data_IF_462936368718
#
_entry.id   IF_462936368718
#
_cell.length_a   1.000
_cell.length_b   1.000
_cell.length_c   1.000
_cell.angle_alpha   90.00
_cell.angle_beta   90.00
_cell.angle_gamma   90.00
#
_symmetry.space_group_name_H-M   'P 1'
#
loop_
_entity.id
_entity.type
_entity.pdbx_description
1 polymer ?
#
# COMPACT_ATOMS: atom_id res chain seq x y z
N UNK A 1 26.13 41.08 -15.19
CA UNK A 1 25.64 40.56 -14.25
C UNK A 1 24.11 39.98 -14.87
N UNK A 2 23.69 38.80 -15.09
CA UNK A 2 22.71 38.51 -15.02
C UNK A 2 22.35 37.20 -14.45
N UNK A 3 20.77 36.93 -13.87
CA UNK A 3 20.73 36.14 -13.15
C UNK A 3 20.75 34.75 -13.98
N UNK A 4 21.63 33.83 -13.72
CA UNK A 4 21.38 32.04 -13.53
C UNK A 4 20.34 32.07 -12.40
N UNK A 5 19.48 31.40 -12.44
CA UNK A 5 18.20 31.17 -11.90
C UNK A 5 18.66 29.89 -11.22
N UNK A 6 19.21 29.72 -10.69
CA UNK A 6 19.36 28.58 -9.95
C UNK A 6 18.40 27.96 -9.32
N UNK A 7 17.36 27.24 -10.81
CA UNK A 7 16.38 26.25 -10.23
C UNK A 7 16.65 25.30 -9.50
N UNK A 8 16.38 25.43 -8.53
CA UNK A 8 16.68 24.11 -7.03
C UNK A 8 15.73 23.19 -7.77
N UNK A 9 16.12 21.83 -7.19
CA UNK A 9 15.24 20.91 -8.00
C UNK A 9 14.44 20.47 -7.04
N UNK A 10 13.29 20.59 -7.59
CA UNK A 10 11.92 20.06 -6.22
C UNK A 10 12.68 19.35 -5.05
N UNK A 11 12.46 19.08 -4.07
CA UNK A 11 12.33 18.54 -3.12
C UNK A 11 11.85 16.71 -3.95
N UNK A 12 13.01 16.06 -3.80
CA UNK A 12 12.65 14.76 -4.64
C UNK A 12 11.18 14.27 -3.62
N UNK A 13 10.04 13.89 -3.93
CA UNK A 13 9.18 13.19 -3.00
C UNK A 13 9.64 12.31 -3.19
N UNK A 14 10.73 12.08 -1.84
CA UNK A 14 10.56 10.53 -1.78
C UNK A 14 9.21 9.86 -1.07
N UNK A 15 9.00 9.11 -2.06
CA UNK A 15 7.94 8.08 -1.92
C UNK A 15 7.22 7.46 -1.09
N UNK A 16 6.70 8.28 -0.43
CA UNK A 16 6.76 8.23 1.74
C UNK A 16 6.33 6.78 2.03
N UNK A 17 7.37 6.18 2.55
CA UNK A 17 8.24 4.92 2.98
C UNK A 17 7.18 4.23 3.43
N UNK A 18 7.22 3.59 2.57
CA UNK A 18 5.58 2.31 3.12
C UNK A 18 5.40 1.48 4.48
N UNK A 19 4.41 1.93 5.40
CA UNK A 19 4.21 0.94 6.61
C UNK A 19 4.13 -0.51 6.67
N UNK A 20 4.81 -0.56 7.33
CA UNK A 20 4.87 -2.51 7.39
C UNK A 20 3.92 -3.00 8.42
N UNK A 21 3.22 -3.94 7.51
CA UNK A 21 2.05 -4.51 8.09
C UNK A 21 2.55 -6.09 8.93
N UNK A 22 1.94 -6.38 9.90
CA UNK A 22 2.33 -7.24 10.35
C UNK A 22 0.90 -8.32 10.79
N UNK A 23 1.41 -9.82 10.93
CA UNK A 23 0.27 -10.34 10.77
C UNK A 23 0.34 -10.84 12.22
N UNK A 24 -1.14 -10.72 12.80
CA UNK A 24 -1.30 -10.75 14.20
C UNK A 24 -1.44 -12.37 14.75
N UNK A 25 -1.45 -13.58 13.86
CA UNK A 25 -1.24 -14.80 13.40
C UNK A 25 -0.70 -15.90 13.48
N UNK A 26 0.70 -15.44 12.78
CA UNK A 26 2.05 -15.99 12.69
C UNK A 26 2.78 -15.12 12.68
N UNK A 27 2.87 -13.73 12.97
CA UNK A 27 3.81 -12.42 12.87
C UNK A 27 4.50 -12.37 11.74
N UNK A 28 4.22 -12.71 10.24
CA UNK A 28 4.66 -12.64 9.19
C UNK A 28 4.38 -10.86 9.29
N UNK A 29 5.66 -10.16 8.61
CA UNK A 29 6.05 -9.03 8.67
C UNK A 29 6.26 -8.48 7.19
N UNK A 30 5.69 -7.48 6.70
CA UNK A 30 5.89 -7.00 4.98
C UNK A 30 5.58 -5.65 4.49
N UNK A 31 5.99 -5.05 3.47
CA UNK A 31 5.71 -3.93 3.35
C UNK A 31 4.31 -3.69 2.74
N UNK A 32 3.05 -2.80 3.43
CA UNK A 32 1.83 -2.60 2.91
C UNK A 32 1.37 -2.84 1.16
N UNK A 33 2.16 -1.84 0.70
CA UNK A 33 2.05 -1.96 -0.77
C UNK A 33 3.31 -2.30 -1.96
N UNK A 34 4.46 -2.83 -1.60
CA UNK A 34 5.31 -3.83 -2.57
C UNK A 34 5.82 -4.93 -1.57
N UNK A 35 5.01 -5.27 -0.51
CA UNK A 35 5.34 -6.63 -0.14
C UNK A 35 4.88 -7.89 -0.86
N UNK A 36 5.07 -8.79 -0.07
CA UNK A 36 4.48 -10.52 -0.54
C UNK A 36 2.71 -10.67 0.21
N UNK A 37 1.98 -9.68 0.64
CA UNK A 37 1.19 -9.54 0.90
C UNK A 37 -0.36 -10.15 -0.30
N UNK A 38 -0.78 -11.34 -0.09
CA UNK A 38 -1.92 -11.41 -1.20
C UNK A 38 -2.99 -10.37 -1.23
N UNK A 39 -3.15 -9.72 -2.49
CA UNK A 39 -4.26 -8.89 -2.79
C UNK A 39 -4.78 -9.30 -3.82
N UNK A 40 -6.40 -9.30 -3.08
CA UNK A 40 -7.68 -9.89 -3.95
C UNK A 40 -8.61 -8.78 -4.24
N UNK A 41 -8.98 -8.41 -5.44
CA UNK A 41 -9.92 -7.58 -5.76
C UNK A 41 -11.03 -8.41 -6.03
N UNK A 42 -12.23 -8.24 -4.84
CA UNK A 42 -13.53 -9.13 -4.90
C UNK A 42 -14.69 -7.92 -5.64
N UNK A 43 -15.68 -8.60 -5.97
CA UNK A 43 -16.88 -7.77 -6.50
C UNK A 43 -18.06 -7.96 -5.36
N UNK A 44 -18.55 -7.32 -4.46
CA UNK A 44 -19.39 -7.89 -2.97
C UNK A 44 -20.77 -7.05 -3.79
N UNK A 45 -21.72 -7.30 -2.86
CA UNK A 45 -23.36 -6.61 -3.01
C UNK A 45 -23.40 -4.70 -2.94
N UNK A 46 -22.33 -4.35 -2.03
CA UNK A 46 -21.80 -2.85 -1.78
C UNK A 46 -20.91 -2.44 -2.88
N UNK A 47 -20.61 -3.07 -3.92
CA UNK A 47 -19.71 -2.27 -5.32
C UNK A 47 -18.16 -3.25 -4.87
N UNK A 48 -16.93 -2.62 -5.36
CA UNK A 48 -15.59 -3.25 -4.74
C UNK A 48 -14.69 -3.50 -3.92
N UNK A 49 -13.92 -4.50 -3.43
CA UNK A 49 -13.78 -4.35 -2.02
C UNK A 49 -11.82 -5.39 -2.33
N UNK A 50 -11.17 -4.81 -1.66
CA UNK A 50 -9.68 -5.33 -1.77
C UNK A 50 -9.26 -5.99 -0.45
N UNK A 51 -9.15 -7.34 -0.38
CA UNK A 51 -8.75 -7.90 0.53
C UNK A 51 -7.13 -8.58 0.69
N UNK A 52 -6.42 -8.09 1.54
CA UNK A 52 -5.04 -8.56 2.15
C UNK A 52 -5.18 -9.80 2.81
N UNK A 53 -4.54 -10.47 2.75
CA UNK A 53 -4.39 -12.30 3.11
C UNK A 53 -2.38 -12.00 3.32
N UNK A 54 -2.40 -12.77 4.60
CA UNK A 54 -1.15 -12.83 4.82
C UNK A 54 -0.86 -14.49 4.02
N UNK A 55 0.44 -14.53 3.26
CA UNK A 55 0.94 -15.38 2.45
C UNK A 55 1.42 -16.79 3.70
N UNK A 56 1.50 -17.08 4.47
CA UNK A 56 2.08 -17.62 5.06
C UNK A 56 0.77 -18.43 5.90
N UNK A 57 -0.05 -17.57 6.49
CA UNK A 57 -0.92 -18.58 7.34
C UNK A 57 -2.79 -18.42 6.45
N UNK A 58 -2.44 -17.92 5.66
CA UNK A 58 -3.85 -17.40 4.91
C UNK A 58 -4.96 -16.60 5.73
N UNK A 59 -4.31 -15.94 6.81
CA UNK A 59 -5.47 -14.92 7.41
C UNK A 59 -5.51 -13.97 6.79
N UNK A 60 -7.14 -12.97 6.39
CA UNK A 60 -7.36 -12.26 6.05
C UNK A 60 -6.91 -10.66 6.90
N UNK A 61 -5.80 -9.93 6.66
CA UNK A 61 -6.03 -8.77 7.49
C UNK A 61 -6.93 -7.69 7.52
N UNK A 62 -7.25 -7.54 6.19
CA UNK A 62 -8.10 -6.55 6.16
C UNK A 62 -8.92 -6.50 4.90
N UNK A 63 -10.15 -5.96 4.84
CA UNK A 63 -10.96 -6.14 3.98
C UNK A 63 -11.39 -4.90 3.34
N UNK A 64 -11.15 -3.72 2.53
CA UNK A 64 -10.80 -2.52 2.33
C UNK A 64 -12.26 -2.42 1.22
N UNK A 65 -13.31 -1.88 1.35
CA UNK A 65 -14.01 -1.04 0.11
C UNK A 65 -13.36 -0.03 -0.95
N UNK A 66 -13.51 -0.41 -2.08
CA UNK A 66 -12.78 0.52 -3.27
C UNK A 66 -13.98 1.33 -3.92
N UNK A 67 -14.25 2.48 -3.36
CA UNK A 67 -15.19 3.64 -3.82
C UNK A 67 -14.51 3.95 -5.30
N UNK A 68 -15.11 3.40 -6.47
CA UNK A 68 -14.72 4.13 -7.71
C UNK A 68 -15.67 5.66 -7.61
N UNK A 69 -14.46 6.83 -7.64
CA UNK A 69 -15.28 7.88 -7.87
C UNK A 69 -14.80 7.96 -9.44
#
# INVERSE_FOLDING_TARGET
MSRADLRRPAPERTERRKATLFCPTCGHESHARRGDWVVEHRVTDDGRAVSVTCPTCERTLTVEPVFCE
#
